data_IF_117775920935
#
_entry.id   IF_117775920935
#
_cell.length_a   1.000
_cell.length_b   1.000
_cell.length_c   1.000
_cell.angle_alpha   90.00
_cell.angle_beta   90.00
_cell.angle_gamma   90.00
#
_symmetry.space_group_name_H-M   'P 1'
#
loop_
_entity.id
_entity.type
_entity.pdbx_description
1 polymer ?
#
# COMPACT_ATOMS: atom_id res chain seq x y z
N UNK A 1 -2.99 -36.18 -96.11
CA UNK A 1 -3.52 -36.76 -94.61
C UNK A 1 -4.53 -35.87 -93.94
N UNK A 2 -5.48 -36.58 -94.25
CA UNK A 2 -6.58 -37.66 -93.73
C UNK A 2 -6.71 -37.46 -92.38
N UNK A 3 -7.61 -37.37 -91.91
CA UNK A 3 -9.09 -37.92 -91.93
C UNK A 3 -9.91 -37.05 -90.49
N UNK A 4 -11.28 -37.17 -90.73
CA UNK A 4 -12.28 -36.63 -90.12
C UNK A 4 -12.78 -37.74 -88.93
N UNK A 5 -13.05 -37.75 -88.23
CA UNK A 5 -14.42 -38.25 -87.03
C UNK A 5 -14.56 -38.08 -85.66
N UNK A 6 -15.49 -36.90 -84.94
CA UNK A 6 -17.14 -38.11 -84.90
C UNK A 6 -16.94 -38.35 -83.51
N UNK A 7 -17.74 -37.54 -82.81
CA UNK A 7 -19.09 -37.95 -81.80
C UNK A 7 -18.76 -38.67 -81.37
N UNK A 8 -19.03 -39.35 -79.76
CA UNK A 8 -20.55 -39.50 -78.78
C UNK A 8 -19.87 -40.16 -77.52
N UNK A 9 -21.03 -39.64 -76.91
CA UNK A 9 -21.32 -40.75 -74.91
C UNK A 9 -20.78 -40.33 -73.69
N UNK A 10 -21.58 -39.71 -72.88
CA UNK A 10 -21.31 -39.70 -71.58
C UNK A 10 -22.36 -41.29 -71.02
N UNK A 11 -21.67 -42.00 -70.13
CA UNK A 11 -23.16 -41.53 -69.11
C UNK A 11 -22.45 -41.47 -67.44
N UNK A 12 -22.98 -41.29 -66.82
CA UNK A 12 -23.09 -40.82 -65.18
C UNK A 12 -22.52 -42.49 -64.44
N UNK A 13 -21.97 -42.06 -63.46
CA UNK A 13 -21.96 -42.99 -62.23
C UNK A 13 -21.88 -42.00 -61.19
N UNK A 14 -22.95 -41.70 -60.47
CA UNK A 14 -23.06 -40.98 -59.24
C UNK A 14 -22.32 -41.64 -57.72
N UNK A 15 -21.62 -41.57 -57.65
CA UNK A 15 -20.75 -41.87 -55.77
C UNK A 15 -20.73 -40.60 -55.02
N UNK A 16 -21.76 -40.50 -54.16
CA UNK A 16 -21.79 -39.66 -53.04
C UNK A 16 -20.59 -40.32 -52.16
N UNK A 17 -19.58 -39.92 -51.71
CA UNK A 17 -19.00 -40.46 -50.32
C UNK A 17 -18.65 -38.73 -49.72
N UNK A 18 -19.16 -38.64 -48.04
CA UNK A 18 -18.57 -37.44 -47.62
C UNK A 18 -17.12 -37.47 -47.12
N UNK A 19 -16.16 -36.23 -47.15
CA UNK A 19 -15.27 -36.36 -47.04
C UNK A 19 -14.11 -35.10 -46.72
N UNK A 20 -14.29 -34.51 -45.49
CA UNK A 20 -14.29 -33.51 -44.72
C UNK A 20 -13.07 -32.39 -45.86
N UNK A 21 -13.76 -31.38 -45.30
CA UNK A 21 -13.37 -30.05 -45.41
C UNK A 21 -11.91 -30.22 -44.52
N UNK A 22 -11.29 -29.87 -45.19
CA UNK A 22 -9.77 -29.10 -44.28
C UNK A 22 -10.26 -27.72 -44.29
N UNK A 23 -10.89 -27.43 -43.02
CA UNK A 23 -10.75 -25.71 -42.74
C UNK A 23 -8.99 -25.35 -42.67
N UNK A 24 -8.84 -24.19 -43.23
CA UNK A 24 -7.67 -23.82 -42.60
C UNK A 24 -7.49 -23.56 -41.03
N UNK A 25 -6.21 -23.58 -40.81
CA UNK A 25 -6.15 -23.84 -39.53
C UNK A 25 -5.81 -22.13 -39.09
N UNK A 26 -6.80 -21.38 -38.36
CA UNK A 26 -7.28 -20.15 -37.80
C UNK A 26 -5.82 -19.57 -37.47
N UNK A 27 -5.53 -18.45 -37.59
CA UNK A 27 -4.37 -17.95 -36.66
C UNK A 27 -4.12 -18.34 -34.87
N UNK A 28 -2.90 -19.22 -34.93
CA UNK A 28 -2.45 -19.47 -33.68
C UNK A 28 -3.03 -18.32 -32.47
N UNK A 29 -2.90 -18.87 -31.41
CA UNK A 29 -3.46 -17.94 -30.19
C UNK A 29 -1.94 -16.86 -30.69
N UNK A 30 -2.38 -15.45 -30.55
CA UNK A 30 -1.40 -14.27 -30.39
C UNK A 30 -1.01 -14.36 -28.97
N UNK A 31 0.27 -14.54 -28.59
CA UNK A 31 1.13 -14.14 -27.28
C UNK A 31 0.14 -13.03 -26.22
N UNK A 32 -0.24 -13.40 -25.61
CA UNK A 32 -0.90 -13.09 -25.03
C UNK A 32 0.45 -11.72 -24.03
N UNK A 33 0.50 -10.71 -24.93
CA UNK A 33 0.87 -9.64 -24.33
C UNK A 33 0.49 -9.55 -21.95
N UNK A 34 1.59 -10.23 -21.53
CA UNK A 34 0.94 -9.64 -20.06
C UNK A 34 0.53 -8.94 -19.92
N UNK A 35 -0.86 -8.74 -19.67
CA UNK A 35 -1.47 -7.32 -19.25
C UNK A 35 -0.67 -6.84 -18.01
N UNK A 36 -0.40 -5.52 -18.33
CA UNK A 36 -0.07 -4.49 -17.10
C UNK A 36 -1.49 -4.09 -16.17
N UNK A 37 -1.34 -4.27 -14.89
CA UNK A 37 -2.09 -4.26 -14.09
C UNK A 37 -1.77 -2.92 -13.20
N UNK A 38 -3.20 -2.92 -12.54
CA UNK A 38 -2.73 -1.57 -11.45
C UNK A 38 -2.68 -2.22 -9.95
N UNK A 39 -1.70 -2.21 -9.25
CA UNK A 39 -1.64 -2.90 -8.12
C UNK A 39 -1.83 -1.72 -6.98
N UNK A 40 -2.92 -1.76 -6.28
CA UNK A 40 -3.43 -0.59 -5.10
C UNK A 40 -2.68 -0.99 -3.89
N UNK A 41 -2.33 -0.40 -3.05
CA UNK A 41 -1.42 -0.49 -1.82
C UNK A 41 -2.11 0.38 -0.12
N UNK A 42 -1.87 0.20 0.33
CA UNK A 42 -2.07 1.02 1.36
C UNK A 42 -1.01 0.86 2.77
N UNK A 43 -0.51 1.77 2.86
CA UNK A 43 1.30 2.06 4.25
C UNK A 43 0.27 2.47 5.20
N UNK A 44 0.66 1.24 6.33
CA UNK A 44 -0.23 1.82 7.33
C UNK A 44 1.32 1.40 8.60
N UNK A 45 0.95 1.42 9.85
CA UNK A 45 1.56 1.32 10.67
C UNK A 45 1.18 -0.02 11.60
N UNK A 46 1.61 -0.72 11.63
CA UNK A 46 1.48 -2.41 12.04
C UNK A 46 1.90 -2.13 14.11
N UNK A 47 1.29 -1.90 14.42
CA UNK A 47 1.59 -1.33 15.94
C UNK A 47 2.08 -2.99 16.32
N UNK A 48 1.40 -3.87 16.35
CA UNK A 48 1.68 -5.70 17.10
C UNK A 48 2.79 -6.19 16.49
N UNK A 49 3.18 -5.86 14.87
CA UNK A 49 4.50 -6.27 14.34
C UNK A 49 3.85 -7.88 13.62
N UNK A 50 2.76 -7.48 13.48
CA UNK A 50 2.11 -9.27 12.79
C UNK A 50 2.10 -9.25 11.24
N UNK A 51 2.18 -8.06 10.56
CA UNK A 51 2.57 -7.69 9.47
C UNK A 51 1.04 -8.10 8.71
N UNK A 52 -0.10 -7.86 9.24
CA UNK A 52 -1.44 -7.90 9.24
C UNK A 52 -2.07 -6.55 9.40
N UNK A 53 -3.12 -5.83 8.53
CA UNK A 53 -3.70 -4.61 8.97
C UNK A 53 -4.78 -5.07 9.57
N UNK A 54 -4.85 -4.49 10.98
CA UNK A 54 -5.55 -5.01 12.07
C UNK A 54 -6.85 -3.76 12.13
N UNK A 55 -8.18 -3.98 12.43
CA UNK A 55 -8.77 -3.13 12.73
C UNK A 55 -8.75 -1.92 13.29
N UNK A 56 -8.07 -2.21 14.33
CA UNK A 56 -7.84 -1.45 15.34
C UNK A 56 -6.24 0.41 15.14
N UNK A 57 -5.86 -0.94 13.82
CA UNK A 57 -4.88 -0.11 13.06
C UNK A 57 -5.09 0.98 12.42
N UNK A 58 -5.34 2.51 12.52
CA UNK A 58 -5.91 3.43 11.51
C UNK A 58 -4.85 3.87 11.56
N UNK A 59 -3.52 4.21 11.45
CA UNK A 59 -2.62 4.98 11.06
C UNK A 59 -1.77 4.43 9.54
N UNK A 60 -2.14 5.10 9.23
CA UNK A 60 -1.94 5.46 7.86
C UNK A 60 -0.30 6.17 7.27
N UNK A 61 0.66 5.51 6.73
CA UNK A 61 1.84 6.76 6.79
C UNK A 61 1.86 6.83 5.21
N UNK A 62 1.63 8.63 5.10
CA UNK A 62 2.13 8.95 4.06
C UNK A 62 3.75 8.94 3.41
N UNK A 63 3.84 9.27 2.21
CA UNK A 63 5.09 9.64 1.17
C UNK A 63 6.12 8.74 1.59
N UNK A 64 5.17 7.51 1.34
CA UNK A 64 6.31 6.62 1.16
C UNK A 64 6.59 5.59 -0.18
N UNK A 65 7.88 5.66 -0.95
CA UNK A 65 7.72 5.20 -1.77
C UNK A 65 7.40 3.17 -1.54
N UNK A 66 6.71 2.72 -2.53
CA UNK A 66 6.54 1.50 -2.45
C UNK A 66 6.45 0.69 -3.76
N UNK A 67 7.65 -0.49 -4.29
CA UNK A 67 7.99 -0.89 -5.27
C UNK A 67 7.19 -2.37 -5.12
N UNK A 68 6.39 -2.48 -6.43
CA UNK A 68 5.61 -3.77 -6.58
C UNK A 68 6.47 -4.02 -8.43
N UNK A 69 6.94 -5.36 -8.54
CA UNK A 69 6.69 -5.98 -9.96
C UNK A 69 8.11 -4.88 -11.11
N UNK A 70 8.98 -4.30 -9.86
CA UNK A 70 9.80 -3.03 -10.21
C UNK A 70 9.78 -1.43 -10.79
N UNK A 71 7.97 -1.42 -10.65
CA UNK A 71 7.26 -0.15 -10.24
C UNK A 71 6.82 0.09 -9.19
N UNK A 72 6.84 1.63 -9.07
CA UNK A 72 6.95 2.35 -7.73
C UNK A 72 6.24 3.45 -7.65
N UNK A 73 5.43 3.52 -6.88
CA UNK A 73 4.29 4.40 -6.15
C UNK A 73 4.47 4.98 -5.03
N UNK A 74 4.50 6.57 -4.67
CA UNK A 74 4.10 7.17 -3.21
C UNK A 74 2.60 7.12 -2.65
N UNK A 75 2.92 6.50 -1.31
CA UNK A 75 2.08 6.66 -0.40
C UNK A 75 1.13 8.22 0.00
N UNK A 76 -0.07 8.57 -0.42
CA UNK A 76 -0.97 9.74 -0.13
C UNK A 76 -1.52 10.13 1.68
N UNK A 77 -1.09 11.25 1.90
CA UNK A 77 -1.84 11.78 2.99
C UNK A 77 -2.96 11.33 3.78
N UNK A 78 -3.14 10.80 4.69
CA UNK A 78 -4.10 10.83 5.83
C UNK A 78 -4.65 8.99 5.12
N UNK A 79 -4.31 8.81 4.11
CA UNK A 79 -4.92 7.60 3.52
C UNK A 79 -4.05 6.45 3.28
N UNK A 80 -2.37 6.36 3.52
CA UNK A 80 -1.44 5.92 3.29
C UNK A 80 -1.51 5.12 2.06
N UNK A 81 -2.56 5.35 1.26
CA UNK A 81 -2.21 4.77 -0.20
C UNK A 81 -1.79 5.08 -1.43
N UNK A 82 -1.18 4.24 -2.34
CA UNK A 82 -0.57 4.12 -3.88
C UNK A 82 -1.00 3.40 -4.68
N UNK A 83 -0.93 3.94 -5.56
CA UNK A 83 -1.07 3.18 -7.05
C UNK A 83 -0.32 2.78 -8.08
N UNK A 84 0.19 1.18 -7.95
CA UNK A 84 1.32 0.86 -8.84
C UNK A 84 1.01 0.90 -9.93
N UNK A 85 0.84 1.48 -11.36
CA UNK A 85 0.39 0.62 -12.50
C UNK A 85 1.64 0.36 -12.89
N UNK A 86 1.38 -0.90 -14.01
CA UNK A 86 2.05 -1.31 -15.37
C UNK A 86 2.43 -2.61 -14.36
N UNK A 87 1.98 -3.19 -13.63
CA UNK A 87 2.73 -4.11 -12.96
C UNK A 87 2.70 -5.48 -14.11
N UNK A 88 3.44 -6.54 -14.28
CA UNK A 88 3.00 -7.83 -14.80
C UNK A 88 1.98 -8.55 -13.92
N UNK A 89 0.85 -9.76 -14.39
CA UNK A 89 0.68 -10.88 -13.62
C UNK A 89 1.97 -11.50 -12.76
N UNK A 90 1.29 -12.15 -12.17
CA UNK A 90 2.69 -13.22 -10.87
C UNK A 90 2.38 -12.63 -9.68
N UNK A 91 3.78 -13.27 -9.09
CA UNK A 91 4.11 -13.25 -7.45
C UNK A 91 5.09 -12.16 -7.45
N UNK A 92 5.08 -11.68 -6.16
CA UNK A 92 5.70 -10.07 -5.93
C UNK A 92 5.77 -10.16 -4.43
N UNK A 93 7.40 -9.71 -3.82
CA UNK A 93 6.86 -9.28 -2.25
C UNK A 93 7.17 -7.82 -2.31
N UNK A 94 6.54 -7.10 -2.00
CA UNK A 94 6.26 -5.40 -2.04
C UNK A 94 7.56 -4.96 -1.12
N UNK A 95 8.47 -3.84 -1.79
CA UNK A 95 9.70 -3.28 -1.15
C UNK A 95 8.99 -2.10 -0.96
N UNK A 96 10.06 -1.29 0.27
CA UNK A 96 9.87 -0.01 0.18
C UNK A 96 11.12 0.98 0.24
N UNK A 97 11.10 2.15 -0.34
CA UNK A 97 12.21 2.86 -0.24
C UNK A 97 12.86 3.40 1.17
N UNK A 98 13.77 2.88 1.54
CA UNK A 98 14.10 3.36 3.44
C UNK A 98 14.20 4.51 3.50
N UNK A 99 14.43 5.67 2.53
CA UNK A 99 15.13 6.69 2.22
C UNK A 99 14.05 7.73 2.20
N UNK A 100 12.92 6.93 2.59
CA UNK A 100 11.50 7.79 2.00
C UNK A 100 10.57 7.44 3.47
N UNK A 101 11.59 6.77 4.45
CA UNK A 101 10.02 6.10 5.73
C UNK A 101 10.65 7.65 6.48
N UNK A 102 9.36 7.80 7.12
CA UNK A 102 9.75 8.87 8.56
C UNK A 102 10.59 7.98 8.87
N UNK A 103 10.97 9.41 10.48
CA UNK A 103 11.97 9.08 11.31
C UNK A 103 11.72 7.80 12.15
N UNK A 104 12.46 6.87 12.05
CA UNK A 104 12.67 5.36 13.18
C UNK A 104 11.66 4.45 12.47
N UNK A 105 10.40 4.75 11.23
CA UNK A 105 9.83 3.39 11.00
C UNK A 105 11.25 2.82 10.30
N UNK A 106 10.61 1.37 9.81
CA UNK A 106 11.29 0.06 9.66
C UNK A 106 10.17 -0.61 8.57
N UNK A 107 10.73 -1.10 7.50
CA UNK A 107 9.65 -2.16 6.96
C UNK A 107 9.02 -3.12 8.02
N UNK A 108 7.72 -3.42 7.79
CA UNK A 108 7.63 -4.72 8.67
C UNK A 108 7.65 -6.05 8.15
N UNK A 109 6.80 -7.33 8.39
CA UNK A 109 6.70 -8.18 7.33
C UNK A 109 5.73 -8.23 6.63
N UNK A 110 6.91 -7.75 5.27
CA UNK A 110 5.89 -7.71 3.67
C UNK A 110 5.04 -8.83 3.48
N UNK A 111 3.97 -9.09 3.05
CA UNK A 111 2.97 -10.20 2.42
C UNK A 111 3.38 -10.86 0.79
N UNK A 112 3.33 -11.41 0.45
CA UNK A 112 3.13 -12.17 -0.71
C UNK A 112 2.01 -11.72 -1.47
N UNK A 113 2.54 -10.87 -2.45
CA UNK A 113 1.41 -10.36 -3.63
C UNK A 113 1.31 -11.31 -4.74
N UNK A 114 -0.32 -11.81 -5.40
CA UNK A 114 -0.48 -12.40 -6.96
C UNK A 114 -0.86 -11.31 -7.12
N UNK A 115 -0.80 -10.79 -8.38
CA UNK A 115 -1.40 -10.06 -9.27
C UNK A 115 -2.05 -10.41 -10.61
N UNK A 116 -3.30 -10.65 -10.79
CA UNK A 116 -3.74 -9.12 -10.38
C UNK A 116 -4.71 -9.19 -8.88
N UNK A 117 -4.66 -8.14 -8.19
CA UNK A 117 -5.02 -8.17 -7.17
C UNK A 117 -6.72 -8.15 -6.89
N UNK A 118 -7.85 -8.57 -5.77
CA UNK A 118 -8.86 -8.00 -5.72
C UNK A 118 -9.01 -7.08 -4.89
N UNK A 119 -8.19 -6.77 -3.95
CA UNK A 119 -8.08 -5.92 -2.81
C UNK A 119 -6.88 -5.02 -2.69
N UNK A 120 -7.16 -3.76 -1.97
CA UNK A 120 -5.51 -3.36 -1.48
C UNK A 120 -4.73 -3.98 -0.90
N UNK A 121 -3.32 -4.17 -1.06
CA UNK A 121 -2.29 -4.67 -0.56
C UNK A 121 -2.04 -4.44 0.69
N UNK A 122 -1.91 -4.58 1.98
CA UNK A 122 -1.51 -4.04 3.00
C UNK A 122 0.19 -4.07 3.15
N UNK A 123 0.77 -2.66 3.37
CA UNK A 123 2.22 -2.75 3.41
C UNK A 123 2.38 -2.33 4.87
N UNK A 124 2.93 -3.11 5.73
CA UNK A 124 3.29 -2.85 6.82
C UNK A 124 4.31 -2.22 7.42
N UNK A 125 4.58 -1.54 7.95
CA UNK A 125 5.47 -0.53 8.91
C UNK A 125 5.25 -0.86 10.39
N UNK A 126 6.69 -0.49 10.65
CA UNK A 126 6.87 -0.67 12.09
C UNK A 126 7.88 0.33 12.52
N UNK A 127 7.24 0.62 14.15
CA UNK A 127 7.74 1.88 14.99
C UNK A 127 8.40 1.33 16.07
N UNK A 128 9.84 0.91 16.34
CA UNK A 128 10.16 -0.08 17.72
C UNK A 128 10.06 1.03 18.63
N UNK A 129 8.96 1.33 19.56
CA UNK A 129 8.92 1.85 20.27
C UNK A 129 8.62 1.16 21.93
N UNK A 130 8.70 -0.53 21.84
CA UNK A 130 8.36 -0.69 22.70
C UNK A 130 7.25 -1.30 23.48
N UNK A 131 7.06 -1.21 24.71
CA UNK A 131 5.72 -1.31 25.40
C UNK A 131 5.06 0.14 25.52
N UNK A 132 5.80 0.89 24.49
CA UNK A 132 4.65 2.70 24.83
C UNK A 132 3.49 2.22 23.77
N UNK A 133 2.73 2.76 24.05
CA UNK A 133 1.21 3.05 23.34
C UNK A 133 1.53 3.78 21.89
N UNK A 134 1.41 2.96 21.22
CA UNK A 134 1.28 3.62 19.33
C UNK A 134 0.72 4.63 19.25
N UNK A 135 1.19 5.65 18.35
CA UNK A 135 0.64 6.92 17.40
C UNK A 135 0.13 8.10 19.32
N UNK A 136 0.71 7.87 20.33
CA UNK A 136 0.52 8.79 21.55
C UNK A 136 1.95 9.64 21.19
N UNK A 137 1.88 10.44 21.23
CA UNK A 137 3.12 11.79 21.71
C UNK A 137 2.49 12.51 22.92
N UNK A 138 4.27 12.84 23.62
CA UNK A 138 4.00 13.50 24.72
C UNK A 138 4.54 14.68 24.59
N UNK A 139 3.88 16.00 24.42
CA UNK A 139 3.95 16.88 25.30
C UNK A 139 4.36 17.47 26.10
N UNK A 140 5.67 17.71 26.47
CA UNK A 140 6.72 17.41 27.64
C UNK A 140 7.18 18.33 28.34
N UNK A 141 6.88 19.85 28.98
CA UNK A 141 7.60 21.13 29.07
C UNK A 141 7.24 21.78 30.14
N UNK A 142 7.19 23.59 29.51
CA UNK A 142 6.72 24.26 30.85
C UNK A 142 5.38 24.98 30.27
N UNK A 143 5.23 26.31 30.78
CA UNK A 143 4.42 27.13 31.00
C UNK A 143 3.34 27.31 29.23
N UNK A 144 4.38 27.53 28.63
CA UNK A 144 3.81 26.94 27.44
C UNK A 144 3.16 25.85 26.66
N UNK A 145 4.12 24.51 27.57
CA UNK A 145 3.52 23.07 26.81
C UNK A 145 1.74 22.87 27.82
N UNK A 146 2.35 23.84 28.76
CA UNK A 146 0.96 23.55 29.95
C UNK A 146 -0.38 24.00 29.17
N UNK A 147 -0.11 25.30 28.56
CA UNK A 147 -1.13 26.34 28.10
C UNK A 147 -1.90 27.31 28.86
N UNK A 148 -0.86 27.71 29.96
CA UNK A 148 -1.02 29.02 30.70
C UNK A 148 -1.45 30.16 29.85
N UNK A 149 -2.10 31.18 30.39
CA UNK A 149 -2.87 32.11 30.02
C UNK A 149 -4.19 32.15 28.81
N UNK A 150 -4.11 30.78 28.43
CA UNK A 150 -5.25 30.94 26.92
C UNK A 150 -6.32 29.94 27.56
N UNK A 151 -7.75 30.71 27.56
CA UNK A 151 -8.75 30.16 27.81
C UNK A 151 -9.61 29.18 26.58
N UNK A 152 -9.95 27.92 26.72
CA UNK A 152 -10.74 27.44 26.12
C UNK A 152 -9.49 26.21 25.47
N UNK A 153 -8.38 25.72 25.47
CA UNK A 153 -7.63 25.26 25.44
C UNK A 153 -6.46 25.42 23.60
N UNK A 154 -6.01 26.53 24.32
CA UNK A 154 -4.92 26.72 23.34
C UNK A 154 -3.21 26.50 23.82
N UNK A 155 -2.64 25.82 23.92
CA UNK A 155 -1.91 24.91 23.98
C UNK A 155 -1.46 24.44 22.32
N UNK A 156 0.28 24.27 22.29
CA UNK A 156 0.28 24.55 21.01
C UNK A 156 -0.26 22.76 20.42
N UNK A 157 -0.51 22.09 21.43
CA UNK A 157 -1.08 20.28 21.36
C UNK A 157 -2.08 20.31 20.95
N UNK A 158 -3.32 20.96 20.91
CA UNK A 158 -4.61 20.87 20.19
C UNK A 158 -4.26 21.07 18.38
N UNK A 159 -3.55 21.93 17.71
CA UNK A 159 -3.35 22.25 17.00
C UNK A 159 -2.30 21.03 15.53
N UNK A 160 -1.37 20.76 16.98
CA UNK A 160 -0.28 19.87 17.07
C UNK A 160 -1.24 18.61 16.65
N UNK A 161 -1.68 18.01 17.36
CA UNK A 161 -2.59 16.75 17.37
C UNK A 161 -3.57 16.52 16.40
N UNK A 162 -4.66 17.75 15.40
CA UNK A 162 -4.98 18.01 14.71
C UNK A 162 -4.08 17.59 12.98
N UNK A 163 -3.15 18.26 12.82
CA UNK A 163 -1.97 18.22 12.14
C UNK A 163 -1.72 16.41 12.06
N UNK A 164 -0.86 15.87 12.92
CA UNK A 164 -0.63 14.88 13.42
C UNK A 164 -1.91 13.47 12.80
N UNK A 165 -3.29 14.05 12.90
CA UNK A 165 -4.41 13.24 12.33
C UNK A 165 -4.85 13.39 10.76
N UNK A 166 -4.32 14.56 10.42
CA UNK A 166 -4.68 14.78 8.99
C UNK A 166 -3.21 14.20 8.27
N UNK A 167 -1.97 14.15 9.04
CA UNK A 167 -0.91 13.23 8.01
C UNK A 167 -1.37 11.79 8.27
N UNK A 168 -1.48 11.37 9.59
CA UNK A 168 -1.63 10.43 9.64
C UNK A 168 -3.12 8.99 10.00
N UNK A 169 -3.80 9.91 9.99
CA UNK A 169 -5.40 9.29 10.20
C UNK A 169 -5.66 9.46 11.41
N UNK A 170 -4.51 9.00 12.88
CA UNK A 170 -4.90 9.16 13.65
C UNK A 170 -3.90 10.17 14.56
N UNK A 171 -4.12 10.36 16.01
CA UNK A 171 -2.74 10.70 16.95
C UNK A 171 -4.03 11.38 17.74
N UNK A 172 -3.29 10.97 19.00
CA UNK A 172 -3.31 11.39 20.85
C UNK A 172 -2.25 12.07 20.82
N UNK A 173 -2.15 13.91 21.48
CA UNK A 173 -1.01 14.27 22.29
C UNK A 173 -1.68 14.50 24.20
N UNK A 174 -0.92 13.89 24.22
CA UNK A 174 -0.95 14.06 26.04
C UNK A 174 -0.36 15.31 26.56
N UNK A 175 -0.43 15.97 27.39
CA UNK A 175 -0.18 17.17 28.31
C UNK A 175 0.61 16.81 29.71
N UNK A 176 2.10 17.18 29.34
CA UNK A 176 2.80 17.19 30.39
C UNK A 176 3.26 18.41 30.52
N UNK A 177 2.87 19.54 30.14
CA UNK A 177 3.77 20.71 30.90
C UNK A 177 3.15 21.16 32.44
N UNK A 178 4.60 21.57 33.01
CA UNK A 178 4.88 22.45 34.25
C UNK A 178 4.64 23.37 34.29
N UNK A 179 3.92 24.73 34.65
CA UNK A 179 4.47 26.08 34.44
C UNK A 179 5.82 26.41 35.96
N UNK A 180 6.45 27.57 34.62
CA UNK A 180 7.85 27.85 35.93
C UNK A 180 8.49 26.73 36.00
N UNK A 181 8.80 25.31 35.26
CA UNK A 181 9.75 24.53 35.42
C UNK A 181 10.63 24.66 34.73
N UNK A 182 12.01 24.44 35.35
CA UNK A 182 13.19 24.57 33.98
C UNK A 182 13.54 23.19 34.05
N UNK A 183 14.82 22.90 32.79
CA UNK A 183 15.51 21.46 32.01
C UNK A 183 15.41 20.44 33.36
N UNK A 184 16.24 20.84 34.77
CA UNK A 184 16.66 20.16 35.93
C UNK A 184 15.27 19.44 36.43
N UNK A 185 14.11 20.10 36.60
CA UNK A 185 13.09 19.63 37.46
C UNK A 185 12.21 18.95 36.05
N UNK A 186 12.50 19.23 35.03
CA UNK A 186 12.25 18.44 33.92
C UNK A 186 12.76 16.94 33.48
N UNK A 187 14.36 16.91 33.85
CA UNK A 187 14.85 15.41 33.98
C UNK A 187 14.60 14.88 35.23
N UNK A 188 13.90 15.70 36.45
CA UNK A 188 13.50 14.83 37.47
C UNK A 188 12.54 13.99 37.41
N UNK A 189 11.56 14.67 36.99
CA UNK A 189 9.74 13.87 36.07
C UNK A 189 9.87 13.29 35.07
N UNK A 190 10.27 13.45 34.32
CA UNK A 190 10.73 12.51 32.80
C UNK A 190 10.11 11.11 33.22
N UNK A 191 10.65 10.70 34.15
CA UNK A 191 10.46 9.15 34.31
C UNK A 191 8.66 8.60 34.68
N UNK A 192 8.04 9.81 35.47
CA UNK A 192 6.75 9.40 36.15
C UNK A 192 5.93 8.99 34.60
N UNK A 193 5.64 10.16 33.51
CA UNK A 193 4.81 10.26 32.21
C UNK A 193 5.35 9.43 31.54
N UNK A 194 6.50 8.92 31.46
CA UNK A 194 7.03 7.83 30.71
C UNK A 194 6.60 6.30 31.08
N UNK A 195 6.12 5.99 32.51
CA UNK A 195 5.69 5.09 33.07
C UNK A 195 4.28 5.11 33.21
N UNK A 196 3.66 5.82 33.02
CA UNK A 196 2.31 6.17 33.15
C UNK A 196 1.35 5.90 32.07
N UNK A 197 2.06 5.40 30.84
CA UNK A 197 1.49 6.06 29.36
C UNK A 197 2.04 4.61 28.85
N UNK A 198 2.73 3.77 30.19
CA UNK A 198 3.37 1.72 29.79
C UNK A 198 2.17 0.77 29.41
#
# INVERSE_FOLDING_TARGET
MSARRALLASPLLLLAACGGGRSPTGPGPSPSTGGSESVSVVVFYDENGNGVLDAAEAVRIPDVEVTIGGHAARSAAGTGRAVIAGVSSGSFTPAVTVSTLPPYYAPGRMPSVSVPVSADVAVPLVLPIGVNRPNTYMAFGDSITEGNNYPGDPSYRAPLQDSLRQSFGRATVIGEGVGSTKSNQGAERIDGPLLADR
#
